data_IF_507288971842
#
_entry.id   IF_507288971842
#
_cell.length_a   1.000
_cell.length_b   1.000
_cell.length_c   1.000
_cell.angle_alpha   90.00
_cell.angle_beta   90.00
_cell.angle_gamma   90.00
#
_symmetry.space_group_name_H-M   'P 1'
#
loop_
_entity.id
_entity.type
_entity.pdbx_description
1 polymer ?
#
# COMPACT_ATOMS: atom_id res chain seq x y z
N UNK A 1 -0.96 -14.16 -9.13
CA UNK A 1 -0.94 -13.26 -7.78
C UNK A 1 -2.83 -12.38 -7.82
N UNK A 2 -2.99 -12.27 -6.53
CA UNK A 2 -4.16 -12.33 -6.43
C UNK A 2 -4.30 -10.46 -5.91
N UNK A 3 -5.28 -10.22 -5.89
CA UNK A 3 -5.58 -8.28 -5.59
C UNK A 3 -5.22 -8.40 -4.46
N UNK A 4 -4.37 -7.40 -3.93
CA UNK A 4 -4.67 -6.91 -1.95
C UNK A 4 -5.44 -5.86 -2.15
N UNK A 5 -5.20 -4.58 -2.53
CA UNK A 5 -5.41 -3.30 -2.80
C UNK A 5 -5.40 -2.59 -3.81
N UNK A 6 -6.46 -1.44 -4.18
CA UNK A 6 -6.56 -0.27 -4.95
C UNK A 6 -6.24 0.88 -4.77
N UNK A 7 -5.17 1.29 -4.47
CA UNK A 7 -4.57 2.84 -4.43
C UNK A 7 -4.89 3.87 -5.23
N UNK A 8 -5.12 5.28 -4.79
CA UNK A 8 -5.59 6.28 -5.80
C UNK A 8 -4.13 6.56 -6.80
N UNK A 9 -2.90 6.53 -6.69
CA UNK A 9 -2.12 6.63 -7.14
C UNK A 9 -0.47 5.87 -7.55
N UNK A 10 0.37 6.49 -8.62
CA UNK A 10 1.59 5.46 -8.42
C UNK A 10 2.51 5.42 -7.55
N UNK A 11 2.59 6.61 -6.54
CA UNK A 11 3.15 7.01 -5.56
C UNK A 11 2.70 5.87 -4.40
N UNK A 12 1.63 6.41 -4.27
CA UNK A 12 1.11 5.31 -3.21
C UNK A 12 1.07 3.82 -3.40
N UNK A 13 1.07 3.25 -4.25
CA UNK A 13 1.41 1.94 -4.85
C UNK A 13 2.65 1.53 -4.53
N UNK A 14 3.73 2.35 -4.87
CA UNK A 14 4.93 2.33 -4.50
C UNK A 14 6.00 2.22 -2.90
N UNK A 15 4.79 3.33 -1.95
CA UNK A 15 4.94 3.23 -1.21
C UNK A 15 4.51 1.72 -0.23
N UNK A 16 3.34 1.23 -0.47
CA UNK A 16 2.80 -0.11 -0.36
C UNK A 16 3.78 -1.14 -0.23
N UNK A 17 4.07 -1.44 -2.11
CA UNK A 17 4.88 -1.85 -2.35
C UNK A 17 6.33 -2.08 -1.41
N UNK A 18 7.05 -0.79 -1.38
CA UNK A 18 8.15 -0.88 -0.50
C UNK A 18 7.75 -1.53 1.13
N UNK A 19 6.76 -0.92 1.60
CA UNK A 19 6.49 -1.37 2.96
C UNK A 19 6.64 -3.14 2.67
N UNK A 20 5.80 -3.37 2.08
CA UNK A 20 5.76 -4.82 2.10
C UNK A 20 6.65 -5.62 1.92
N UNK A 21 7.53 -5.39 0.71
CA UNK A 21 8.60 -5.82 0.15
C UNK A 21 9.72 -5.81 1.50
N UNK A 22 9.53 -4.84 2.24
CA UNK A 22 10.55 -4.59 3.90
C UNK A 22 10.43 -5.84 4.59
N UNK A 23 8.75 -6.84 4.65
CA UNK A 23 8.78 -7.85 5.07
C UNK A 23 9.00 -9.16 4.26
N UNK A 24 9.37 -9.60 3.23
CA UNK A 24 9.59 -10.41 2.28
C UNK A 24 8.48 -10.18 1.28
N UNK A 25 7.08 -9.57 1.10
CA UNK A 25 6.34 -9.71 0.92
C UNK A 25 6.44 -9.75 -1.15
N UNK A 26 6.29 -10.38 -1.86
CA UNK A 26 6.32 -10.10 -3.20
C UNK A 26 5.15 -9.61 -3.54
N UNK A 27 5.15 -8.31 -4.31
CA UNK A 27 4.39 -7.50 -4.75
C UNK A 27 3.99 -7.24 -6.50
N UNK A 28 2.96 -6.99 -6.84
CA UNK A 28 3.33 -6.49 -8.43
C UNK A 28 1.92 -5.59 -8.69
N UNK A 29 2.44 -4.34 -9.30
CA UNK A 29 1.50 -3.74 -9.46
C UNK A 29 1.45 -3.57 -11.19
N UNK A 30 -0.41 -3.19 -11.03
CA UNK A 30 -1.23 -3.30 -12.46
C UNK A 30 -1.92 -2.16 -12.09
N UNK A 31 -1.83 -1.37 -13.97
CA UNK A 31 -2.48 -0.29 -13.82
C UNK A 31 -1.67 1.13 -13.79
N UNK A 32 -0.23 0.61 -13.02
CA UNK A 32 0.48 1.77 -13.27
C UNK A 32 1.12 1.59 -14.70
N UNK A 33 1.01 3.30 -14.66
CA UNK A 33 1.55 3.14 -16.40
C UNK A 33 3.36 3.88 -16.05
N UNK A 34 4.01 3.37 -17.10
CA UNK A 34 5.59 3.83 -16.90
C UNK A 34 5.20 5.28 -17.66
N UNK A 35 5.08 5.87 -17.59
CA UNK A 35 4.76 6.83 -19.14
C UNK A 35 5.34 8.13 -18.30
N UNK A 36 5.68 9.27 -19.61
CA UNK A 36 6.01 10.64 -18.85
C UNK A 36 5.33 11.10 -18.19
N UNK A 37 4.08 10.88 -18.48
CA UNK A 37 3.11 11.46 -17.13
C UNK A 37 2.52 11.17 -16.17
N UNK A 38 2.89 11.00 -15.05
CA UNK A 38 2.38 9.87 -13.87
C UNK A 38 0.68 10.25 -13.97
N UNK A 39 -0.54 10.02 -14.96
CA UNK A 39 -1.28 10.37 -14.42
C UNK A 39 -2.13 9.42 -13.67
N UNK A 40 -3.03 10.10 -12.57
CA UNK A 40 -3.58 9.60 -11.52
C UNK A 40 -4.39 8.63 -12.16
N UNK A 41 -4.66 7.77 -11.55
CA UNK A 41 -5.61 6.34 -11.46
C UNK A 41 -5.49 5.42 -10.31
N UNK A 42 -6.61 4.56 -10.46
CA UNK A 42 -6.25 3.52 -9.52
C UNK A 42 -5.07 2.54 -9.93
N UNK A 43 -4.68 2.41 -8.97
CA UNK A 43 -3.39 1.17 -9.36
C UNK A 43 -3.59 0.16 -8.21
N UNK A 44 -3.61 -1.14 -9.07
CA UNK A 44 -3.98 -2.33 -8.25
C UNK A 44 -2.68 -3.22 -7.68
N UNK A 45 -2.72 -3.03 -6.38
CA UNK A 45 -1.93 -4.24 -5.38
C UNK A 45 -1.51 -5.25 -5.85
N UNK A 46 -0.87 -6.01 -6.30
CA UNK A 46 -1.06 -7.93 -6.32
C UNK A 46 -0.17 -7.92 -5.15
N UNK A 47 -0.50 -9.60 -4.81
CA UNK A 47 0.60 -10.04 -3.82
C UNK A 47 0.25 -11.57 -4.31
N UNK A 48 1.64 -12.42 -4.06
CA UNK A 48 1.40 -14.15 -3.70
C UNK A 48 0.33 -14.61 -3.29
N UNK A 49 -0.85 -15.24 -3.77
CA UNK A 49 -1.82 -16.12 -3.45
C UNK A 49 -1.52 -16.34 -1.44
N UNK A 50 -0.57 -17.16 -1.31
CA UNK A 50 0.13 -17.86 -0.16
C UNK A 50 0.02 -16.26 1.17
N UNK A 51 0.68 -15.11 0.52
CA UNK A 51 0.80 -13.94 1.23
C UNK A 51 -0.17 -12.74 2.01
N UNK A 52 -1.50 -13.22 0.91
CA UNK A 52 -2.36 -12.16 1.09
C UNK A 52 -2.75 -12.00 2.29
N UNK A 53 -2.90 -12.62 3.25
CA UNK A 53 -3.13 -12.69 5.00
C UNK A 53 -2.25 -11.98 5.40
N UNK A 54 -0.95 -12.35 5.00
CA UNK A 54 -0.23 -11.51 6.18
C UNK A 54 0.07 -9.99 5.19
N UNK A 55 -0.12 -9.69 3.89
CA UNK A 55 0.07 -8.19 3.66
C UNK A 55 -0.74 -7.68 4.28
N UNK A 56 -1.86 -8.09 4.05
CA UNK A 56 -3.43 -7.61 4.60
C UNK A 56 -3.08 -7.25 6.12
N UNK A 57 -2.79 -7.63 6.95
CA UNK A 57 -2.53 -7.71 8.52
C UNK A 57 -1.37 -6.27 8.34
N UNK A 58 -0.45 -6.88 7.34
CA UNK A 58 0.94 -5.17 7.60
C UNK A 58 -0.38 -4.01 7.15
N UNK A 59 -0.59 -3.96 6.24
CA UNK A 59 -1.24 -2.46 6.17
C UNK A 59 -2.35 -2.48 6.81
N UNK A 60 -2.90 -3.46 7.97
CA UNK A 60 -3.81 -2.66 9.01
C UNK A 60 -3.07 -2.54 9.87
N UNK A 61 -1.78 -2.72 9.93
CA UNK A 61 -1.26 -2.05 10.84
C UNK A 61 -0.82 -0.70 10.91
N UNK A 62 -0.21 -0.64 9.57
CA UNK A 62 -0.04 0.74 9.24
C UNK A 62 -1.19 1.78 9.66
N UNK A 63 -2.04 1.64 8.71
CA UNK A 63 -3.72 1.77 9.52
C UNK A 63 -3.91 2.74 10.60
N UNK A 64 -3.87 1.54 11.43
CA UNK A 64 -3.74 1.83 12.85
C UNK A 64 -2.90 2.57 13.58
N UNK A 65 -1.60 2.61 13.47
CA UNK A 65 -0.71 3.23 13.38
C UNK A 65 -0.72 5.22 12.85
N UNK A 66 -0.95 4.87 12.25
CA UNK A 66 -1.43 6.49 11.47
C UNK A 66 -2.56 6.75 12.05
N UNK A 67 -3.70 6.37 12.49
CA UNK A 67 -4.81 7.04 13.13
C UNK A 67 -4.57 7.08 14.83
N UNK A 68 -3.73 6.15 15.26
CA UNK A 68 -3.02 6.85 16.54
C UNK A 68 -2.28 8.09 16.21
N UNK A 69 -1.50 8.43 15.12
CA UNK A 69 -1.09 8.97 15.01
C UNK A 69 -1.17 10.59 15.00
N UNK A 70 -2.15 10.46 14.04
CA UNK A 70 -3.02 11.36 14.34
C UNK A 70 -3.84 12.19 15.47
N UNK A 71 -4.29 10.94 16.31
CA UNK A 71 -5.04 11.37 17.37
C UNK A 71 -4.00 11.63 17.97
N UNK A 72 -2.69 11.62 18.44
CA UNK A 72 -1.82 12.31 19.10
C UNK A 72 -1.42 13.80 18.40
N UNK A 73 -1.24 13.83 17.58
CA UNK A 73 -0.88 15.17 16.68
C UNK A 73 -2.15 15.85 16.90
N UNK A 74 -3.65 15.81 17.23
CA UNK A 74 -4.59 16.35 17.70
C UNK A 74 -4.57 16.86 19.10
N UNK A 75 -3.41 16.51 20.33
CA UNK A 75 -3.86 17.52 21.22
C UNK A 75 -3.28 17.92 21.48
N UNK A 76 -4.06 19.40 21.28
CA UNK A 76 -3.02 20.58 20.84
C UNK A 76 -2.30 21.36 22.55
N UNK A 77 -2.66 20.41 23.43
CA UNK A 77 -2.61 21.45 24.72
C UNK A 77 -1.54 20.48 25.17
#
# INVERSE_FOLDING_TARGET
MVHLTTVGTTFEARVVMARLGADGILTQLRGARDGIYPLPGPVEVLVVADQVDEARQLLLADQVEAVFQDDAGEFPD
#
